data_IF_768150318786
#
_entry.id   IF_768150318786
#
_cell.length_a   1.000
_cell.length_b   1.000
_cell.length_c   1.000
_cell.angle_alpha   90.00
_cell.angle_beta   90.00
_cell.angle_gamma   90.00
#
_symmetry.space_group_name_H-M   'P 1'
#
loop_
_entity.id
_entity.type
_entity.pdbx_description
1 polymer ?
#
# COMPACT_ATOMS: atom_id res chain seq x y z
N UNK A 1 20.49 -58.88 49.44
CA UNK A 1 22.47 -58.50 48.42
C UNK A 1 21.47 -57.06 47.61
N UNK A 2 21.58 -56.24 48.00
CA UNK A 2 22.70 -55.09 47.97
C UNK A 2 22.69 -54.69 46.28
N UNK A 3 22.36 -53.54 46.17
CA UNK A 3 23.93 -52.34 46.66
C UNK A 3 23.20 -51.14 46.58
N UNK A 4 23.36 -49.94 47.06
CA UNK A 4 23.06 -48.49 47.08
C UNK A 4 24.18 -48.21 45.88
N UNK A 5 23.20 -47.22 45.00
CA UNK A 5 24.42 -45.34 44.80
C UNK A 5 25.14 -45.32 43.22
N UNK A 6 24.58 -44.21 42.97
CA UNK A 6 25.17 -43.58 41.66
C UNK A 6 25.64 -43.75 40.75
N UNK A 7 25.57 -41.93 39.94
CA UNK A 7 26.48 -41.55 39.03
C UNK A 7 25.50 -41.76 37.39
N UNK A 8 24.78 -40.09 37.38
CA UNK A 8 24.74 -39.40 36.22
C UNK A 8 25.96 -38.63 35.50
N UNK A 9 26.40 -39.64 34.22
CA UNK A 9 27.73 -38.42 33.51
C UNK A 9 27.42 -38.26 32.22
N UNK A 10 27.06 -36.95 31.98
CA UNK A 10 26.93 -36.02 31.18
C UNK A 10 27.89 -36.56 29.49
N UNK A 11 27.31 -36.21 28.55
CA UNK A 11 27.72 -35.74 27.14
C UNK A 11 28.96 -36.03 26.25
N UNK A 12 28.03 -36.82 25.64
CA UNK A 12 29.27 -36.17 23.69
C UNK A 12 28.63 -35.83 22.81
N UNK A 13 28.39 -35.36 22.18
CA UNK A 13 27.82 -34.59 20.85
C UNK A 13 28.69 -35.52 19.86
N UNK A 14 28.48 -35.85 18.43
CA UNK A 14 28.57 -36.79 17.37
C UNK A 14 27.62 -36.08 16.40
N UNK A 15 28.14 -35.02 15.92
CA UNK A 15 27.57 -34.59 14.59
C UNK A 15 28.14 -35.11 13.04
N UNK A 16 27.62 -35.93 12.74
CA UNK A 16 28.08 -36.23 11.05
C UNK A 16 27.02 -36.16 10.51
N UNK A 17 26.55 -35.09 9.79
CA UNK A 17 26.62 -34.79 8.65
C UNK A 17 26.67 -35.06 7.33
N UNK A 18 26.84 -36.32 6.67
CA UNK A 18 26.97 -36.91 6.10
C UNK A 18 27.06 -36.42 4.57
N UNK A 19 28.16 -35.69 3.86
CA UNK A 19 27.54 -35.68 2.16
C UNK A 19 26.88 -36.19 1.31
N UNK A 20 25.26 -36.09 1.11
CA UNK A 20 24.62 -36.79 0.31
C UNK A 20 25.04 -36.60 -0.87
N UNK A 21 26.11 -37.33 -2.00
CA UNK A 21 25.94 -36.57 -3.05
C UNK A 21 24.64 -36.33 -4.29
N UNK A 22 24.28 -34.77 -5.03
CA UNK A 22 22.66 -34.73 -5.52
C UNK A 22 22.75 -35.74 -6.89
N UNK A 23 21.70 -36.39 -6.31
CA UNK A 23 20.90 -37.65 -7.39
C UNK A 23 20.27 -36.74 -8.82
N UNK A 24 20.89 -35.95 -9.76
CA UNK A 24 19.57 -35.28 -10.59
C UNK A 24 18.39 -36.11 -10.67
N UNK A 25 17.83 -37.09 -11.14
CA UNK A 25 16.61 -38.29 -11.30
C UNK A 25 15.69 -38.55 -10.64
N UNK A 26 15.98 -38.21 -9.37
CA UNK A 26 14.22 -37.93 -8.19
C UNK A 26 14.57 -36.58 -8.10
N UNK A 27 13.55 -35.74 -9.08
CA UNK A 27 12.44 -34.69 -8.44
C UNK A 27 10.95 -35.34 -8.97
N UNK A 28 10.61 -35.48 -7.82
CA UNK A 28 9.16 -35.84 -8.19
C UNK A 28 9.05 -34.24 -7.54
N UNK A 29 8.50 -33.19 -8.57
CA UNK A 29 8.30 -32.01 -8.60
C UNK A 29 6.54 -31.86 -8.56
N UNK A 30 6.44 -32.72 -7.21
CA UNK A 30 4.66 -32.28 -6.90
C UNK A 30 4.34 -31.16 -5.35
N UNK A 31 4.99 -30.08 -6.40
CA UNK A 31 5.14 -28.99 -5.03
C UNK A 31 3.47 -28.74 -5.11
N UNK A 32 2.89 -28.64 -4.39
CA UNK A 32 1.68 -28.47 -3.89
C UNK A 32 1.58 -26.78 -4.16
N UNK A 33 0.54 -26.53 -5.57
CA UNK A 33 0.48 -24.76 -5.75
C UNK A 33 -1.20 -24.31 -5.31
N UNK A 34 -1.52 -25.68 -4.55
CA UNK A 34 -2.81 -25.03 -3.67
C UNK A 34 -2.95 -24.08 -2.27
N UNK A 35 -1.61 -24.41 -1.59
CA UNK A 35 -1.92 -24.24 -0.41
C UNK A 35 -1.01 -22.26 -0.69
N UNK A 36 -0.42 -22.13 -1.67
CA UNK A 36 0.46 -20.78 -2.08
C UNK A 36 -1.05 -20.07 -2.55
N UNK A 37 -1.40 -20.31 -3.09
CA UNK A 37 -3.33 -19.84 -3.63
C UNK A 37 -4.02 -19.14 -2.47
N UNK A 38 -4.16 -20.31 -1.97
CA UNK A 38 -5.07 -19.79 -0.82
C UNK A 38 -4.63 -19.12 0.56
N UNK A 39 -3.79 -19.05 0.71
CA UNK A 39 -2.97 -18.36 1.69
C UNK A 39 -3.39 -16.55 1.38
N UNK A 40 -2.47 -16.72 -0.01
CA UNK A 40 -2.53 -15.21 -0.67
C UNK A 40 -4.02 -14.28 -0.34
N UNK A 41 -5.06 -15.87 -1.18
CA UNK A 41 -6.56 -14.96 -1.34
C UNK A 41 -7.10 -14.72 0.46
N UNK A 42 -6.78 -15.39 1.35
CA UNK A 42 -7.08 -14.95 2.60
C UNK A 42 -6.40 -13.65 3.34
N UNK A 43 -5.02 -13.97 2.64
CA UNK A 43 -4.54 -12.48 3.28
C UNK A 43 -5.38 -11.32 2.49
N UNK A 44 -5.19 -11.15 1.22
CA UNK A 44 -6.19 -10.46 0.81
C UNK A 44 -7.81 -9.70 0.99
N UNK A 45 -8.41 -10.74 1.54
CA UNK A 45 -9.53 -10.65 2.05
C UNK A 45 -9.22 -9.86 3.27
N UNK A 46 -8.43 -10.54 4.20
CA UNK A 46 -8.04 -9.34 5.55
C UNK A 46 -7.79 -8.13 5.22
N UNK A 47 -6.97 -7.97 4.47
CA UNK A 47 -6.64 -6.68 4.07
C UNK A 47 -7.62 -5.68 3.66
N UNK A 48 -8.45 -6.59 2.89
CA UNK A 48 -9.85 -5.77 2.02
C UNK A 48 -10.66 -5.21 3.22
N UNK A 49 -10.38 -6.20 4.25
CA UNK A 49 -11.80 -5.91 5.53
C UNK A 49 -10.83 -4.68 6.33
N UNK A 50 -9.62 -5.00 6.94
CA UNK A 50 -9.09 -3.93 7.40
C UNK A 50 -9.06 -2.48 6.83
N UNK A 51 -9.10 -1.96 5.86
CA UNK A 51 -9.53 -0.95 4.65
C UNK A 51 -10.86 -0.23 5.24
N UNK A 52 -11.73 -1.21 5.50
CA UNK A 52 -13.12 -0.47 5.77
C UNK A 52 -13.19 0.15 7.09
N UNK A 53 -12.26 -0.59 7.84
CA UNK A 53 -12.13 0.15 9.51
C UNK A 53 -11.71 1.44 9.40
N UNK A 54 -11.33 1.93 8.00
CA UNK A 54 -10.21 3.45 7.77
C UNK A 54 -11.85 4.54 7.68
N UNK A 55 -11.88 5.53 8.42
CA UNK A 55 -12.63 6.34 7.89
C UNK A 55 -13.02 7.04 6.71
N UNK A 56 -11.65 7.26 6.32
CA UNK A 56 -11.20 8.08 4.99
C UNK A 56 -11.13 7.14 4.03
N UNK A 57 -10.99 5.75 3.90
CA UNK A 57 -11.28 4.99 3.07
C UNK A 57 -13.01 4.61 2.08
N UNK A 58 -12.56 4.99 1.00
CA UNK A 58 -13.64 5.21 0.37
C UNK A 58 -13.39 4.07 -1.37
N UNK A 59 -14.61 3.76 -1.72
CA UNK A 59 -14.49 2.75 -3.10
C UNK A 59 -15.81 3.27 -3.46
N UNK A 60 -14.79 3.69 -5.00
CA UNK A 60 -15.61 4.71 -6.08
C UNK A 60 -15.91 3.63 -7.06
N UNK A 61 -17.33 3.45 -7.52
CA UNK A 61 -17.55 2.51 -8.60
C UNK A 61 -18.06 3.63 -9.91
N UNK A 62 -17.24 3.10 -10.59
CA UNK A 62 -16.96 3.92 -12.52
C UNK A 62 -17.35 2.83 -13.50
N UNK A 63 -17.51 3.44 -14.77
CA UNK A 63 -17.90 2.77 -15.48
C UNK A 63 -16.44 3.15 -16.32
N UNK A 64 -15.99 2.14 -17.38
CA UNK A 64 -14.89 2.28 -17.87
C UNK A 64 -14.88 1.35 -19.08
N UNK A 65 -15.13 1.78 -20.08
CA UNK A 65 -15.07 0.66 -21.82
C UNK A 65 -16.21 -0.48 -21.42
N UNK A 66 -17.15 0.40 -20.86
CA UNK A 66 -18.63 -0.40 -20.83
C UNK A 66 -18.47 -1.28 -19.37
N UNK A 67 -17.78 -1.34 -18.72
CA UNK A 67 -17.53 -2.34 -17.57
C UNK A 67 -17.22 -1.29 -15.85
N UNK A 68 -18.16 -2.19 -15.04
CA UNK A 68 -18.03 -1.32 -13.99
C UNK A 68 -16.49 -1.70 -12.90
N UNK A 69 -15.84 -0.39 -12.36
CA UNK A 69 -14.33 -0.97 -12.12
C UNK A 69 -14.68 -0.35 -10.47
N UNK A 70 -14.36 -1.12 -9.95
CA UNK A 70 -13.88 -0.03 -8.44
C UNK A 70 -12.65 0.60 -8.38
N UNK A 71 -13.09 1.54 -7.68
CA UNK A 71 -11.54 2.40 -7.20
C UNK A 71 -11.37 2.60 -6.34
N UNK A 72 -10.45 1.74 -5.08
CA UNK A 72 -10.00 2.27 -3.79
C UNK A 72 -9.37 3.86 -3.61
N UNK A 73 -9.83 4.30 -2.69
CA UNK A 73 -9.43 5.74 -2.55
C UNK A 73 -9.37 6.28 -1.39
N UNK A 74 -8.91 7.09 -0.62
CA UNK A 74 -7.90 7.51 0.35
C UNK A 74 -8.30 9.25 0.62
N UNK A 75 -8.95 9.48 1.86
CA UNK A 75 -9.25 10.95 2.01
C UNK A 75 -8.92 11.88 2.85
N UNK A 76 -8.59 12.54 2.45
CA UNK A 76 -8.16 13.53 4.32
C UNK A 76 -8.65 14.44 4.19
N UNK A 77 -8.49 14.88 5.40
CA UNK A 77 -9.74 16.17 6.33
C UNK A 77 -9.37 17.12 5.80
N UNK A 78 -10.43 18.03 5.19
CA UNK A 78 -9.59 19.71 5.12
C UNK A 78 -9.36 20.49 5.66
N UNK A 79 -9.82 19.95 7.32
CA UNK A 79 -9.19 20.43 8.09
C UNK A 79 -7.38 20.94 8.43
N UNK A 80 -7.28 21.97 8.49
CA UNK A 80 -6.20 22.79 8.43
C UNK A 80 -4.84 22.33 9.86
N UNK A 81 -3.54 21.59 9.28
CA UNK A 81 -2.89 21.03 10.57
C UNK A 81 -2.89 19.49 10.42
N UNK A 82 -3.83 18.91 9.34
CA UNK A 82 -4.05 17.19 9.02
C UNK A 82 -3.08 16.84 8.51
N UNK A 83 -2.35 15.59 8.51
CA UNK A 83 -1.64 14.76 8.23
C UNK A 83 -2.29 14.75 6.45
N UNK A 84 -1.24 14.77 5.80
CA UNK A 84 -1.67 14.66 4.31
C UNK A 84 -1.51 12.94 3.98
N UNK A 85 -2.16 12.24 3.72
CA UNK A 85 -2.15 10.96 3.51
C UNK A 85 -2.26 10.96 1.80
N UNK A 86 -1.56 9.37 1.49
CA UNK A 86 -1.69 9.26 -0.29
C UNK A 86 -2.69 8.86 -0.29
N UNK A 87 -3.51 9.11 -1.59
CA UNK A 87 -4.72 8.56 -2.09
C UNK A 87 -5.05 7.20 -2.65
N UNK A 88 -3.65 6.74 -3.10
CA UNK A 88 -3.87 5.38 -3.37
C UNK A 88 -3.02 4.55 -2.43
N UNK A 89 -2.31 4.73 -1.63
CA UNK A 89 -1.70 3.61 -0.41
C UNK A 89 -2.68 4.04 1.00
N UNK A 90 -3.14 5.13 1.06
CA UNK A 90 -3.36 5.78 2.50
C UNK A 90 -1.78 6.11 3.38
N UNK A 91 -1.04 5.61 2.68
CA UNK A 91 -0.02 6.11 4.03
C UNK A 91 0.24 7.55 4.20
N UNK A 92 -0.05 8.24 5.80
CA UNK A 92 0.34 9.48 6.15
C UNK A 92 1.66 9.34 6.08
N UNK A 93 1.88 11.30 5.58
CA UNK A 93 3.06 11.93 5.27
C UNK A 93 3.63 12.46 6.96
N UNK A 94 4.34 12.10 7.68
CA UNK A 94 4.34 12.83 9.06
C UNK A 94 5.12 14.09 8.71
N UNK A 95 5.41 14.89 7.85
CA UNK A 95 6.42 16.25 7.21
C UNK A 95 4.98 17.03 6.69
N UNK A 96 4.29 16.66 6.10
CA UNK A 96 3.52 17.71 5.43
C UNK A 96 2.27 17.20 6.03
N UNK A 97 1.23 18.38 6.39
CA UNK A 97 0.11 18.69 6.27
C UNK A 97 -0.80 19.90 5.98
N UNK A 98 -1.91 19.27 5.65
CA UNK A 98 -3.02 20.43 5.08
C UNK A 98 -3.25 21.82 5.43
N UNK A 99 -3.16 22.68 4.71
CA UNK A 99 -2.80 24.19 4.63
C UNK A 99 -1.71 25.00 5.21
N UNK A 100 -0.60 23.86 4.65
CA UNK A 100 0.87 24.14 4.26
C UNK A 100 1.05 24.36 3.56
N UNK A 101 2.14 25.68 2.96
CA UNK A 101 3.07 25.46 1.78
C UNK A 101 3.39 24.25 1.05
N UNK A 102 3.88 22.86 1.58
CA UNK A 102 4.18 21.84 1.15
C UNK A 102 2.82 20.94 0.53
N UNK A 103 1.71 21.69 1.03
CA UNK A 103 1.05 20.83 0.13
C UNK A 103 0.77 20.52 -1.18
N UNK A 104 1.61 22.04 -2.00
CA UNK A 104 1.46 21.99 -3.40
C UNK A 104 2.63 21.44 -4.01
N UNK A 105 3.49 20.47 -3.19
CA UNK A 105 4.17 19.50 -3.70
C UNK A 105 3.06 18.31 -4.06
N UNK A 106 1.85 17.97 -4.09
CA UNK A 106 1.26 17.29 -4.30
C UNK A 106 -0.30 17.71 -5.05
N UNK A 107 -0.19 16.93 -6.34
CA UNK A 107 -1.58 17.04 -6.67
C UNK A 107 -2.82 16.95 -6.26
N UNK A 108 -3.26 17.87 -5.48
CA UNK A 108 -4.52 17.78 -4.82
C UNK A 108 -5.97 17.40 -5.80
N UNK A 109 -6.99 17.14 -5.23
CA UNK A 109 -8.08 17.06 -6.08
C UNK A 109 -9.15 16.85 -4.82
N UNK A 110 -10.23 17.51 -5.24
CA UNK A 110 -11.45 17.88 -4.66
C UNK A 110 -12.70 16.57 -5.16
N UNK A 111 -13.58 15.62 -4.44
CA UNK A 111 -13.91 14.94 -5.30
C UNK A 111 -15.27 15.24 -4.38
N UNK A 112 -16.07 15.88 -5.57
CA UNK A 112 -17.39 16.67 -5.30
C UNK A 112 -18.77 15.60 -5.83
N UNK A 113 -18.25 14.36 -5.98
CA UNK A 113 -19.44 14.03 -6.79
C UNK A 113 -20.70 13.62 -5.87
N UNK A 114 -20.62 13.59 -5.00
CA UNK A 114 -21.48 12.74 -3.85
C UNK A 114 -21.47 11.22 -3.54
N UNK A 115 -20.10 10.99 -4.27
CA UNK A 115 -19.99 9.23 -3.83
C UNK A 115 -19.14 9.26 -2.68
N UNK A 116 -19.19 10.77 -1.89
CA UNK A 116 -18.05 10.15 -0.53
C UNK A 116 -18.58 10.79 0.80
N UNK A 117 -20.31 10.78 0.04
CA UNK A 117 -21.10 11.26 1.08
C UNK A 117 -21.11 13.10 0.79
N UNK A 118 -21.87 13.56 2.42
CA UNK A 118 -22.56 15.06 2.31
C UNK A 118 -20.89 16.07 1.99
N UNK A 119 -20.07 15.65 2.91
CA UNK A 119 -18.90 16.94 2.92
C UNK A 119 -17.72 16.55 1.79
N UNK A 120 -18.34 15.77 0.76
CA UNK A 120 -16.91 15.45 -0.79
C UNK A 120 -15.63 15.07 0.11
N UNK A 121 -14.55 14.73 -0.30
CA UNK A 121 -12.90 14.28 0.25
C UNK A 121 -12.17 14.94 -0.70
N UNK A 122 -10.93 14.95 0.43
CA UNK A 122 -9.81 16.01 -0.32
C UNK A 122 -8.78 14.75 -0.63
N UNK A 123 -8.15 14.68 -1.53
CA UNK A 123 -7.31 13.31 -1.75
C UNK A 123 -6.08 14.02 -2.80
N UNK A 124 -5.19 13.44 -2.49
CA UNK A 124 -3.51 13.97 -2.38
C UNK A 124 -2.62 13.47 -3.36
N UNK A 125 -2.43 12.89 -4.51
CA UNK A 125 -1.52 11.97 -5.93
C UNK A 125 -0.39 13.09 -5.46
N UNK A 126 0.91 12.33 -5.99
CA UNK A 126 2.28 12.42 -6.15
C UNK A 126 2.67 13.70 -7.54
N UNK A 127 1.33 13.10 -8.36
CA UNK A 127 1.72 13.73 -9.78
C UNK A 127 0.45 13.66 -10.36
N UNK A 128 -0.49 14.32 -11.31
CA UNK A 128 -1.11 14.38 -11.99
C UNK A 128 -1.50 13.03 -12.70
N UNK A 129 -0.69 12.84 -13.47
CA UNK A 129 -0.37 11.38 -14.20
C UNK A 129 -0.94 10.19 -12.93
N UNK A 130 -0.65 10.13 -11.51
CA UNK A 130 -0.57 9.11 -10.78
C UNK A 130 -2.24 9.22 -10.81
N UNK A 131 -2.82 10.56 -10.99
CA UNK A 131 -4.59 10.96 -11.17
C UNK A 131 -4.65 10.07 -11.92
N UNK A 132 -4.50 10.24 -12.72
CA UNK A 132 -5.17 9.89 -14.17
C UNK A 132 -4.96 8.39 -14.11
N UNK A 133 -3.87 7.79 -14.08
CA UNK A 133 -3.91 6.57 -13.88
C UNK A 133 -4.51 5.50 -12.92
N UNK A 134 -4.78 6.14 -11.84
CA UNK A 134 -5.83 5.83 -10.68
C UNK A 134 -7.31 5.67 -11.23
N UNK A 135 -7.55 6.66 -11.81
CA UNK A 135 -9.11 6.94 -12.47
C UNK A 135 -8.86 6.01 -13.81
N UNK A 136 -8.03 5.34 -14.22
CA UNK A 136 -8.19 4.34 -15.35
C UNK A 136 -8.40 5.28 -16.63
N UNK A 137 -7.09 6.69 -16.72
CA UNK A 137 -7.66 7.56 -17.76
C UNK A 137 -9.17 8.41 -18.19
N UNK A 138 -10.11 7.95 -17.24
CA UNK A 138 -11.55 8.45 -17.40
C UNK A 138 -11.09 9.76 -17.54
N UNK A 139 -10.28 10.10 -16.68
CA UNK A 139 -9.93 11.93 -16.36
C UNK A 139 -9.08 12.07 -17.33
N UNK A 140 -8.92 12.71 -17.95
CA UNK A 140 -7.16 13.69 -18.42
C UNK A 140 -7.32 14.84 -17.69
N UNK A 141 -6.46 15.25 -17.17
CA UNK A 141 -6.26 16.58 -16.72
C UNK A 141 -5.44 17.28 -17.87
N UNK A 142 -6.30 18.49 -18.31
CA UNK A 142 -5.73 19.20 -19.00
C UNK A 142 -4.00 19.95 -19.31
N UNK A 143 -3.22 19.35 -20.41
CA UNK A 143 -1.76 19.85 -20.06
C UNK A 143 -1.57 21.17 -19.37
N UNK A 144 -2.34 22.07 -19.14
CA UNK A 144 -1.94 23.55 -18.98
C UNK A 144 -2.24 23.06 -17.38
N UNK A 145 -3.23 22.16 -16.97
CA UNK A 145 -3.05 22.35 -15.08
C UNK A 145 -1.89 21.53 -14.96
N UNK A 146 -1.34 20.79 -15.52
CA UNK A 146 -0.12 19.89 -15.04
C UNK A 146 1.06 21.20 -15.14
N UNK A 147 0.87 21.97 -16.41
CA UNK A 147 2.15 22.76 -16.42
C UNK A 147 1.78 23.40 -14.86
N UNK A 148 0.82 24.20 -15.00
CA UNK A 148 0.51 25.11 -13.75
C UNK A 148 1.04 24.26 -12.41
N UNK A 149 0.92 22.98 -11.99
CA UNK A 149 0.97 22.10 -10.76
C UNK A 149 2.48 21.79 -11.22
N UNK A 150 3.10 21.41 -12.01
CA UNK A 150 4.77 21.26 -12.38
C UNK A 150 5.73 22.49 -11.64
N UNK A 151 5.15 23.92 -12.30
CA UNK A 151 6.03 24.97 -11.97
C UNK A 151 5.73 25.36 -10.12
N UNK A 152 4.39 25.12 -9.84
CA UNK A 152 4.53 25.41 -8.28
C UNK A 152 4.90 24.19 -7.77
N UNK A 153 5.07 23.45 -8.09
CA UNK A 153 5.48 22.33 -7.06
C UNK A 153 7.18 22.59 -7.38
N UNK A 154 8.11 23.03 -8.40
CA UNK A 154 9.16 22.98 -8.88
C UNK A 154 9.72 24.78 -7.61
N UNK A 155 8.96 25.35 -7.52
CA UNK A 155 8.74 26.85 -6.76
C UNK A 155 9.01 26.43 -5.48
N UNK A 156 7.98 25.53 -4.98
CA UNK A 156 8.00 24.62 -3.47
C UNK A 156 9.29 23.99 -2.84
N UNK A 157 9.94 23.19 -3.84
CA UNK A 157 11.15 22.03 -3.62
C UNK A 157 12.29 22.93 -3.58
N UNK A 158 11.88 23.94 -4.88
CA UNK A 158 13.43 25.17 -4.50
C UNK A 158 13.30 26.22 -3.17
N UNK A 159 12.47 26.11 -2.61
CA UNK A 159 12.42 26.87 -0.96
C UNK A 159 12.77 26.17 0.13
N UNK A 160 12.13 24.82 -0.22
CA UNK A 160 12.81 23.77 0.79
C UNK A 160 14.37 23.54 1.40
N UNK A 161 14.69 23.42 -0.14
CA UNK A 161 15.83 23.30 -0.07
C UNK A 161 17.08 24.31 0.06
N UNK A 162 16.53 25.42 0.51
CA UNK A 162 17.36 26.52 1.51
C UNK A 162 17.19 26.54 2.62
#
# INVERSE_FOLDING_TARGET
>A
MSHDDDYYAADDMDDNVGFIPFNPRERDDDSDDTSLTANRKRQRKNNEEMKKFDKGYHKLKRIVNYKQVEIDIYTTNDMPGTMIRDAITGSRYNEYRVGTRNEHLFFKVAIATGELGDSGGLVFFDSPEQYERHFKGIYVVPQVIKEKWTNKCAEIRALNNK
#
